data_IF_288601013944
#
_entry.id   IF_288601013944
#
_cell.length_a   1.000
_cell.length_b   1.000
_cell.length_c   1.000
_cell.angle_alpha   90.00
_cell.angle_beta   90.00
_cell.angle_gamma   90.00
#
_symmetry.space_group_name_H-M   'P 1'
#
loop_
_entity.id
_entity.type
_entity.pdbx_description
1 polymer ?
#
# COMPACT_ATOMS: atom_id res chain seq x y z
N UNK A 1 3.61 25.97 10.21
CA UNK A 1 4.94 25.25 10.24
C UNK A 1 5.07 24.78 11.92
N UNK A 2 5.75 23.53 11.44
CA UNK A 2 5.72 22.66 13.25
C UNK A 2 6.94 23.05 13.60
N UNK A 3 6.51 24.13 14.74
CA UNK A 3 8.17 24.22 15.65
C UNK A 3 8.13 22.76 16.82
N UNK A 4 8.45 22.18 16.06
CA UNK A 4 9.70 21.16 17.04
C UNK A 4 10.42 21.56 17.92
N UNK A 5 9.64 21.82 19.24
CA UNK A 5 10.61 21.77 20.57
C UNK A 5 11.15 20.90 20.55
N UNK A 6 12.78 21.50 20.44
CA UNK A 6 13.97 20.71 20.23
C UNK A 6 14.37 20.43 21.52
N UNK A 7 14.31 19.52 22.27
CA UNK A 7 14.87 19.19 23.58
C UNK A 7 16.14 19.23 23.34
N UNK A 8 17.46 20.04 24.19
CA UNK A 8 18.49 20.44 23.75
C UNK A 8 19.41 18.63 24.13
N UNK A 9 19.92 17.50 23.52
CA UNK A 9 20.52 16.52 23.22
C UNK A 9 21.79 16.73 23.87
N UNK A 10 22.42 15.97 24.60
CA UNK A 10 24.18 15.99 24.70
C UNK A 10 24.82 15.23 23.34
N UNK A 11 23.82 13.91 23.18
CA UNK A 11 24.47 13.51 21.31
C UNK A 11 23.98 14.51 20.75
N UNK A 12 23.03 15.14 20.64
CA UNK A 12 22.67 16.11 19.08
C UNK A 12 24.27 17.20 19.24
N UNK A 13 24.22 17.62 20.65
CA UNK A 13 25.69 18.54 20.43
C UNK A 13 27.07 17.97 20.08
N UNK A 14 27.06 16.83 20.44
CA UNK A 14 28.17 15.93 20.27
C UNK A 14 28.40 15.65 18.54
N UNK A 15 27.23 15.32 18.25
CA UNK A 15 27.41 15.04 16.39
C UNK A 15 27.49 16.52 16.00
N UNK A 16 26.71 17.30 16.50
CA UNK A 16 26.99 18.38 15.97
C UNK A 16 28.60 19.24 15.93
N UNK A 17 29.41 19.09 16.53
CA UNK A 17 30.63 19.01 16.89
C UNK A 17 31.47 18.12 15.76
N UNK A 18 31.20 16.73 15.94
CA UNK A 18 32.11 16.32 14.73
C UNK A 18 30.92 15.89 12.82
N UNK A 19 29.87 15.91 13.06
CA UNK A 19 29.17 16.18 11.30
C UNK A 19 28.58 17.10 11.13
N UNK A 20 29.58 18.01 10.86
CA UNK A 20 28.78 19.43 10.13
C UNK A 20 28.26 19.23 9.09
N UNK A 21 28.76 18.07 7.86
CA UNK A 21 28.14 18.48 7.14
C UNK A 21 26.93 16.79 6.78
N UNK A 22 27.01 15.99 7.32
CA UNK A 22 25.67 14.88 7.58
C UNK A 22 24.37 15.50 8.11
N UNK A 23 24.31 16.91 8.54
CA UNK A 23 22.72 17.40 8.77
C UNK A 23 22.34 17.70 7.95
N UNK A 24 22.74 18.33 6.38
CA UNK A 24 22.52 18.70 5.34
C UNK A 24 21.77 17.50 4.41
N UNK A 25 22.11 15.98 4.60
CA UNK A 25 21.48 15.26 4.13
C UNK A 25 20.41 14.19 4.69
N UNK A 26 20.43 14.55 5.75
CA UNK A 26 18.71 14.52 6.48
C UNK A 26 17.54 14.84 6.35
N UNK A 27 18.04 15.86 5.23
CA UNK A 27 16.35 16.69 5.12
C UNK A 27 15.83 15.61 4.51
N UNK A 28 14.50 14.84 5.38
CA UNK A 28 13.82 14.03 4.87
C UNK A 28 12.92 13.95 3.73
N UNK A 29 14.19 13.05 2.74
CA UNK A 29 13.35 13.79 1.40
C UNK A 29 12.07 12.91 0.94
N UNK A 30 11.05 13.40 1.15
CA UNK A 30 9.69 12.65 0.30
C UNK A 30 9.91 11.92 -0.54
N UNK A 31 10.88 11.63 -1.69
CA UNK A 31 11.22 10.92 -2.12
C UNK A 31 11.86 9.85 -1.78
N UNK A 32 12.84 10.05 -0.69
CA UNK A 32 13.33 8.13 -0.15
C UNK A 32 12.25 8.01 0.66
N UNK A 33 11.09 8.34 1.18
CA UNK A 33 9.89 7.33 1.74
C UNK A 33 8.85 7.33 0.21
N UNK A 34 8.80 7.79 -0.84
CA UNK A 34 8.25 7.25 -2.11
C UNK A 34 8.89 6.15 -2.34
N UNK A 35 10.17 6.19 -2.80
CA UNK A 35 11.18 4.88 -3.02
C UNK A 35 11.34 4.13 -2.28
N UNK A 36 10.87 3.91 -0.94
CA UNK A 36 10.59 3.11 0.35
C UNK A 36 9.25 2.24 0.30
N UNK A 37 8.51 3.06 -0.12
CA UNK A 37 7.11 2.43 -0.44
C UNK A 37 6.48 1.92 -1.83
N UNK A 38 7.31 2.25 -3.01
CA UNK A 38 7.55 1.67 -3.93
C UNK A 38 8.30 0.18 -4.01
N UNK A 39 9.24 -0.02 -3.01
CA UNK A 39 9.85 -1.28 -2.74
C UNK A 39 9.20 -2.07 -1.82
N UNK A 40 8.02 -1.48 -0.76
CA UNK A 40 7.11 -2.37 0.10
C UNK A 40 6.17 -3.24 -0.86
N UNK A 41 5.88 -2.31 -2.30
CA UNK A 41 4.81 -3.16 -3.06
C UNK A 41 5.36 -4.66 -3.71
N UNK A 42 6.67 -4.33 -3.51
CA UNK A 42 7.26 -5.09 -4.41
C UNK A 42 7.55 -6.53 -3.80
N UNK A 43 7.96 -6.26 -2.50
CA UNK A 43 8.69 -7.13 -1.84
C UNK A 43 7.73 -8.27 -1.01
N UNK A 44 6.71 -7.80 -0.94
CA UNK A 44 5.34 -9.02 -0.01
C UNK A 44 4.94 -10.07 -0.79
N UNK A 45 5.51 -10.77 -2.35
CA UNK A 45 5.58 -11.28 -3.06
C UNK A 45 5.67 -12.74 -2.85
N UNK A 46 6.49 -12.77 -1.62
CA UNK A 46 7.32 -14.17 -1.11
C UNK A 46 6.40 -15.29 -0.73
N UNK A 47 5.30 -15.13 -1.33
CA UNK A 47 4.71 -16.84 0.24
C UNK A 47 3.11 -16.62 -0.36
N UNK A 48 2.48 -15.78 -1.40
CA UNK A 48 0.58 -15.72 -2.14
C UNK A 48 0.16 -16.00 -3.04
N UNK A 49 -0.52 -16.87 -2.41
CA UNK A 49 -1.68 -17.97 -3.95
C UNK A 49 -1.50 -16.71 -4.91
N UNK A 50 -1.68 -17.03 -6.05
CA UNK A 50 -1.69 -16.64 -7.59
C UNK A 50 -3.18 -16.01 -7.69
N UNK A 51 -3.75 -14.93 -8.04
CA UNK A 51 -4.92 -14.64 -8.09
C UNK A 51 -5.86 -15.46 -8.73
N UNK A 52 -5.27 -16.51 -9.80
CA UNK A 52 -5.31 -17.77 -10.65
C UNK A 52 -6.00 -18.89 -10.00
N UNK A 53 -5.25 -19.15 -8.88
CA UNK A 53 -5.74 -19.79 -7.61
C UNK A 53 -6.90 -19.54 -6.46
N UNK A 54 -7.05 -18.47 -6.42
CA UNK A 54 -8.29 -17.87 -5.57
C UNK A 54 -9.60 -17.92 -6.69
N UNK A 55 -9.22 -17.40 -7.50
CA UNK A 55 -9.84 -17.42 -8.69
C UNK A 55 -10.91 -18.81 -8.49
N UNK A 56 -10.00 -19.89 -9.34
CA UNK A 56 -10.64 -21.25 -9.17
C UNK A 56 -11.26 -22.14 -7.59
N UNK A 57 -10.70 -21.49 -6.52
CA UNK A 57 -11.48 -21.99 -5.77
C UNK A 57 -12.29 -21.16 -5.11
N UNK A 58 -12.83 -20.02 -5.44
CA UNK A 58 -14.48 -19.55 -5.49
C UNK A 58 -15.01 -20.11 -6.57
N UNK A 59 -14.84 -20.60 -7.45
CA UNK A 59 -15.61 -21.33 -8.63
C UNK A 59 -15.72 -23.00 -8.55
N UNK A 60 -14.53 -23.28 -7.86
CA UNK A 60 -14.87 -24.71 -7.67
C UNK A 60 -15.77 -24.77 -6.49
N UNK A 61 -15.82 -24.03 -5.68
CA UNK A 61 -16.65 -24.69 -4.51
C UNK A 61 -18.36 -23.02 -4.22
N UNK A 62 -18.22 -22.75 -5.50
CA UNK A 62 -19.60 -22.34 -5.94
C UNK A 62 -19.91 -22.10 -7.15
N UNK A 63 -20.69 -22.99 -7.84
CA UNK A 63 -20.99 -22.70 -9.33
C UNK A 63 -22.27 -21.86 -9.60
N UNK A 64 -22.12 -20.48 -9.00
CA UNK A 64 -23.07 -19.28 -8.87
C UNK A 64 -22.34 -18.35 -9.70
N UNK A 65 -23.35 -17.75 -10.39
CA UNK A 65 -23.15 -16.88 -11.45
C UNK A 65 -22.43 -15.31 -10.83
N UNK A 66 -23.24 -15.49 -9.71
CA UNK A 66 -23.05 -14.43 -8.73
C UNK A 66 -21.82 -14.24 -8.34
N UNK A 67 -20.86 -14.87 -7.95
CA UNK A 67 -19.35 -15.13 -7.75
C UNK A 67 -18.45 -14.85 -8.56
N UNK A 68 -18.55 -15.42 -9.92
CA UNK A 68 -18.44 -15.03 -11.22
C UNK A 68 -18.34 -13.30 -11.40
N UNK A 69 -19.54 -12.75 -11.08
CA UNK A 69 -19.74 -11.40 -11.51
C UNK A 69 -19.07 -10.42 -10.34
N UNK A 70 -18.67 -10.65 -8.92
CA UNK A 70 -18.41 -10.62 -7.81
C UNK A 70 -16.70 -10.18 -8.16
N UNK A 71 -16.30 -11.53 -8.47
CA UNK A 71 -15.11 -11.94 -8.55
C UNK A 71 -14.08 -10.52 -9.60
N UNK A 72 -15.51 -10.14 -11.37
CA UNK A 72 -15.18 -9.35 -12.33
C UNK A 72 -15.14 -8.04 -11.75
N UNK A 73 -16.11 -7.54 -10.57
CA UNK A 73 -16.45 -6.33 -10.28
C UNK A 73 -15.01 -6.05 -9.32
N UNK A 74 -14.54 -6.86 -8.43
CA UNK A 74 -13.29 -6.62 -7.28
C UNK A 74 -11.78 -6.54 -8.28
N UNK A 75 -12.07 -7.09 -9.69
CA UNK A 75 -10.75 -7.01 -10.65
C UNK A 75 -11.19 -5.40 -11.64
N UNK A 76 -12.25 -5.21 -11.85
CA UNK A 76 -12.14 -3.73 -12.20
C UNK A 76 -11.77 -2.76 -11.32
N UNK A 77 -11.90 -2.85 -9.59
CA UNK A 77 -11.80 -1.87 -8.53
C UNK A 77 -10.60 -2.03 -8.63
N UNK A 78 -9.81 -3.27 -8.60
CA UNK A 78 -8.57 -3.28 -8.73
C UNK A 78 -7.36 -2.26 -9.71
N UNK A 79 -7.99 -2.58 -11.13
CA UNK A 79 -7.59 -1.65 -11.93
C UNK A 79 -7.14 -0.67 -11.82
N UNK A 80 -8.64 0.20 -10.87
CA UNK A 80 -9.11 1.71 -10.62
C UNK A 80 -8.10 1.92 -9.47
N UNK A 81 -7.31 0.55 -8.79
CA UNK A 81 -6.56 0.63 -7.76
C UNK A 81 -4.92 0.78 -8.34
N UNK A 82 -4.75 0.37 -9.32
CA UNK A 82 -3.51 0.20 -9.58
C UNK A 82 -2.96 1.52 -10.95
N UNK A 83 -4.12 1.92 -11.28
CA UNK A 83 -3.93 2.82 -12.25
C UNK A 83 -3.61 2.22 -14.00
N UNK A 84 -4.06 2.86 -15.07
CA UNK A 84 -4.45 2.68 -16.40
C UNK A 84 -2.98 2.07 -16.78
N UNK A 85 -1.79 2.21 -16.09
CA UNK A 85 -0.29 1.90 -16.60
C UNK A 85 -0.11 0.75 -15.95
N UNK A 86 -0.71 0.33 -15.23
CA UNK A 86 -0.03 -1.08 -14.53
C UNK A 86 0.02 -2.43 -15.09
N UNK A 87 0.90 -3.39 -15.10
CA UNK A 87 0.97 -4.95 -15.77
C UNK A 87 -0.41 -5.59 -14.93
N UNK A 88 -0.76 -6.48 -16.26
CA UNK A 88 -1.45 -7.73 -15.24
C UNK A 88 -0.95 -8.65 -14.21
N UNK A 89 0.29 -8.45 -13.95
CA UNK A 89 1.21 -8.79 -12.89
C UNK A 89 0.66 -8.32 -11.45
N UNK A 90 0.82 -6.62 -11.85
CA UNK A 90 0.36 -5.68 -10.43
C UNK A 90 -0.96 -5.88 -10.33
N UNK A 91 -2.37 -6.07 -11.59
CA UNK A 91 -3.24 -5.98 -11.00
C UNK A 91 -3.73 -7.02 -10.36
N UNK A 92 -3.29 -8.40 -10.57
CA UNK A 92 -3.27 -9.44 -9.91
C UNK A 92 -2.77 -9.28 -8.45
N UNK A 93 -2.06 -8.82 -8.32
CA UNK A 93 -1.22 -8.66 -6.93
C UNK A 93 -1.80 -7.60 -5.89
N UNK A 94 -2.22 -6.38 -6.44
CA UNK A 94 -3.94 -5.63 -6.12
C UNK A 94 -5.04 -6.34 -6.27
N UNK A 95 -5.09 -6.89 -6.56
CA UNK A 95 -6.86 -7.87 -6.31
C UNK A 95 -6.29 -8.94 -4.99
N UNK A 96 -5.34 -9.54 -4.97
CA UNK A 96 -5.31 -10.80 -4.10
C UNK A 96 -4.98 -9.69 -2.54
N UNK A 97 -3.88 -8.32 -2.87
CA UNK A 97 -4.07 -7.19 -1.53
C UNK A 97 -5.76 -7.10 -0.79
N UNK A 98 -6.24 -6.43 -1.94
CA UNK A 98 -7.67 -5.79 -1.47
C UNK A 98 -8.48 -7.47 -0.87
N UNK A 99 -8.88 -8.33 -1.46
CA UNK A 99 -9.22 -9.54 -1.31
C UNK A 99 -8.48 -10.03 0.16
N UNK A 100 -6.92 -10.16 0.21
CA UNK A 100 -7.15 -9.95 2.32
C UNK A 100 -7.31 -8.89 3.07
N UNK A 101 -7.07 -7.65 2.50
CA UNK A 101 -7.73 -6.88 3.01
C UNK A 101 -9.08 -7.10 3.58
N UNK A 102 -10.05 -7.08 2.74
CA UNK A 102 -11.36 -7.28 3.39
C UNK A 102 -11.74 -8.64 3.36
N UNK A 103 -11.54 -9.46 3.33
CA UNK A 103 -11.89 -11.12 3.80
C UNK A 103 -12.18 -11.17 5.37
N UNK A 104 -11.91 -10.39 6.35
CA UNK A 104 -12.39 -10.39 7.66
C UNK A 104 -12.79 -9.48 8.03
N UNK A 105 -13.37 -7.83 7.56
CA UNK A 105 -13.75 -6.87 7.15
C UNK A 105 -15.21 -6.66 7.39
N UNK A 106 -15.86 -6.55 8.68
CA UNK A 106 -17.50 -6.49 8.40
C UNK A 106 -17.95 -5.18 8.22
N UNK A 107 -16.95 -4.27 8.68
CA UNK A 107 -17.03 -2.74 7.87
C UNK A 107 -16.05 -1.82 8.13
N UNK A 108 -15.89 -1.03 7.35
CA UNK A 108 -15.01 -0.62 7.00
C UNK A 108 -14.68 0.70 8.17
N UNK A 109 -13.34 0.59 8.97
CA UNK A 109 -12.98 1.34 9.71
C UNK A 109 -11.95 2.64 8.96
N UNK A 110 -12.06 3.74 9.85
CA UNK A 110 -10.93 4.57 9.44
C UNK A 110 -9.44 4.31 9.63
N UNK A 111 -9.39 3.23 9.95
CA UNK A 111 -7.66 2.20 10.62
C UNK A 111 -7.60 2.18 8.72
N UNK A 112 -8.67 1.21 8.57
CA UNK A 112 -8.48 0.78 6.93
C UNK A 112 -8.49 1.43 5.79
N UNK A 113 -8.94 2.95 5.80
CA UNK A 113 -9.02 3.88 4.65
C UNK A 113 -7.48 4.44 4.95
N UNK A 114 -7.05 4.58 6.14
CA UNK A 114 -5.76 5.21 5.94
C UNK A 114 -5.02 4.08 5.75
N UNK A 115 -4.77 2.51 5.63
CA UNK A 115 -3.77 2.14 5.67
C UNK A 115 -4.25 2.12 3.65
N UNK A 116 -5.36 1.84 2.90
CA UNK A 116 -5.36 1.86 2.30
C UNK A 116 -5.33 3.58 1.19
N UNK A 117 -5.35 4.72 1.96
CA UNK A 117 -4.90 5.68 1.41
C UNK A 117 -3.15 5.45 1.47
N UNK A 118 -2.66 5.27 2.41
CA UNK A 118 -0.69 4.93 2.34
C UNK A 118 -0.40 3.89 1.57
N UNK A 119 -1.13 3.26 1.08
CA UNK A 119 -0.78 1.93 -0.23
C UNK A 119 -1.22 2.34 -1.59
N UNK A 120 -2.92 2.87 -1.56
CA UNK A 120 -2.99 3.61 -3.05
C UNK A 120 -3.46 5.32 -3.05
N UNK A 121 -2.12 6.39 -2.70
CA UNK A 121 -2.72 7.35 -2.51
C UNK A 121 -3.73 7.73 -3.95
N UNK A 122 -3.14 7.55 -4.65
CA UNK A 122 -3.55 8.23 -6.32
C UNK A 122 -4.97 8.22 -6.30
N UNK A 123 -5.66 6.64 -5.76
CA UNK A 123 -6.89 6.57 -5.85
C UNK A 123 -8.08 6.99 -5.02
N UNK A 124 -7.09 6.97 -3.33
CA UNK A 124 -7.72 7.48 -2.54
C UNK A 124 -8.00 9.43 -2.15
N UNK A 125 -7.63 9.87 -3.40
CA UNK A 125 -8.18 11.56 -3.70
C UNK A 125 -8.97 11.79 -4.24
N UNK A 126 -9.83 10.99 -4.99
CA UNK A 126 -11.04 10.90 -4.86
C UNK A 126 -12.19 10.02 -4.37
N UNK A 127 -11.83 10.04 -3.12
CA UNK A 127 -12.83 9.57 -1.81
C UNK A 127 -12.96 10.45 -1.43
N UNK A 128 -12.87 11.83 -1.09
CA UNK A 128 -13.41 13.05 -0.66
C UNK A 128 -13.96 14.18 -1.12
#
# INVERSE_FOLDING_TARGET
>A
MIDYQTYPRITGSLRAHSDIAERLHYRGDTDELLRRRQQSLNTNSRKSITWQELQQLFLKNNSNSTIESQIKQLRKYAIEFAGSESDASQIDSVCIYLFELFRNVNQIQVSLLKELKLRFPTYTQQLV
#
